data_IF_150756366154
#
_entry.id   IF_150756366154
#
_cell.length_a   1.000
_cell.length_b   1.000
_cell.length_c   1.000
_cell.angle_alpha   90.00
_cell.angle_beta   90.00
_cell.angle_gamma   90.00
#
_symmetry.space_group_name_H-M   'P 1'
#
loop_
_entity.id
_entity.type
_entity.pdbx_description
1 polymer ?
#
# COMPACT_ATOMS: atom_id res chain seq x y z
N UNK A 1 6.85 6.85 1.62
CA UNK A 1 6.64 5.68 1.82
C UNK A 1 4.81 5.27 2.11
N UNK A 2 4.81 4.42 1.07
CA UNK A 2 3.35 4.37 1.26
C UNK A 2 2.61 2.75 1.48
N UNK A 3 2.05 2.76 2.73
CA UNK A 3 1.47 1.51 3.10
C UNK A 3 0.07 1.35 3.24
N UNK A 4 -0.23 0.41 2.94
CA UNK A 4 -1.90 -0.28 2.59
C UNK A 4 -2.12 -0.45 4.45
N UNK A 5 -3.14 0.32 4.72
CA UNK A 5 -3.75 0.28 6.38
C UNK A 5 -5.11 -0.52 6.16
N UNK A 6 -5.66 -1.19 7.49
CA UNK A 6 -7.30 -1.38 7.24
C UNK A 6 -7.46 -0.14 8.52
N UNK A 7 -8.50 0.30 8.18
CA UNK A 7 -9.89 0.79 9.01
C UNK A 7 -9.48 0.58 10.52
N UNK A 8 -9.23 1.76 11.00
CA UNK A 8 -9.65 1.76 12.52
C UNK A 8 -8.05 1.28 13.49
N UNK A 9 -7.44 1.37 12.82
CA UNK A 9 -6.30 0.27 13.32
C UNK A 9 -4.83 1.59 13.49
N UNK A 10 -4.35 1.05 14.79
CA UNK A 10 -3.30 2.39 15.01
C UNK A 10 -2.21 1.90 14.40
N UNK A 11 -1.26 2.94 14.10
CA UNK A 11 0.35 2.76 13.28
C UNK A 11 1.22 3.47 14.28
N UNK A 12 2.11 2.61 14.58
CA UNK A 12 3.58 3.14 15.71
C UNK A 12 4.75 3.17 14.85
N UNK A 13 5.14 4.58 14.39
CA UNK A 13 6.49 4.80 13.49
C UNK A 13 7.55 5.00 14.97
N UNK A 14 8.60 4.08 14.58
CA UNK A 14 9.75 4.26 15.29
C UNK A 14 11.09 4.93 14.05
N UNK A 15 11.67 5.89 14.30
CA UNK A 15 12.76 6.74 13.16
C UNK A 15 14.32 6.90 14.16
N UNK A 16 14.92 6.76 13.42
CA UNK A 16 16.60 7.28 13.82
C UNK A 16 17.52 7.66 12.90
N UNK A 17 17.70 8.81 12.87
CA UNK A 17 18.87 9.36 12.05
C UNK A 17 20.17 9.48 12.45
N UNK A 18 20.77 8.85 11.28
CA UNK A 18 22.55 9.16 11.46
C UNK A 18 22.99 9.30 10.43
N UNK A 19 24.22 10.14 10.55
CA UNK A 19 25.45 11.08 10.10
C UNK A 19 26.14 10.53 9.62
N UNK A 20 26.49 11.01 7.87
CA UNK A 20 28.07 10.08 7.92
C UNK A 20 28.66 11.21 7.72
N UNK A 21 30.25 10.77 8.29
CA UNK A 21 30.98 11.53 9.02
C UNK A 21 32.14 10.93 8.26
N UNK A 22 32.64 11.89 7.14
CA UNK A 22 33.78 11.71 6.02
C UNK A 22 35.48 11.35 7.10
N UNK A 23 35.09 11.80 8.35
CA UNK A 23 36.45 11.33 9.04
C UNK A 23 36.77 10.03 9.85
N UNK A 24 35.56 9.58 10.00
CA UNK A 24 35.34 8.08 10.42
C UNK A 24 35.13 7.08 9.19
N UNK A 25 34.56 7.71 8.11
CA UNK A 25 33.89 7.01 7.11
C UNK A 25 33.11 5.52 7.71
N UNK A 26 32.20 6.46 8.81
CA UNK A 26 31.32 5.74 9.30
C UNK A 26 29.98 6.42 9.19
N UNK A 27 28.95 5.81 10.18
CA UNK A 27 27.29 6.62 10.35
C UNK A 27 27.30 6.66 12.43
N UNK A 28 27.28 7.92 11.98
CA UNK A 28 27.35 9.17 13.74
C UNK A 28 25.91 9.03 14.14
N UNK A 29 25.53 8.96 15.02
CA UNK A 29 24.52 9.56 15.30
C UNK A 29 24.18 10.94 15.51
N UNK A 30 23.47 11.28 14.75
CA UNK A 30 23.00 12.94 15.12
C UNK A 30 23.43 13.64 15.94
N UNK A 31 24.20 14.13 16.36
CA UNK A 31 24.60 15.51 17.21
C UNK A 31 23.43 16.17 17.17
N UNK A 32 22.88 17.19 18.17
CA UNK A 32 21.91 18.20 18.47
C UNK A 32 21.90 18.91 17.32
N UNK A 33 20.88 19.46 16.61
CA UNK A 33 20.69 20.06 15.34
C UNK A 33 19.73 19.57 14.41
N UNK A 34 19.57 18.08 13.95
CA UNK A 34 19.30 18.02 13.04
C UNK A 34 17.38 17.72 13.56
N UNK A 35 16.58 18.41 12.76
CA UNK A 35 15.12 18.29 13.07
C UNK A 35 14.88 17.73 11.65
N UNK A 36 13.36 16.70 11.87
CA UNK A 36 12.93 15.41 10.84
C UNK A 36 11.80 16.56 11.20
N UNK A 37 11.12 16.93 9.91
CA UNK A 37 9.51 17.04 9.81
C UNK A 37 8.82 15.91 9.06
N UNK A 38 7.78 15.35 9.98
CA UNK A 38 7.03 13.96 9.43
C UNK A 38 5.53 14.20 9.70
N UNK A 39 5.36 14.14 8.42
CA UNK A 39 4.51 14.48 7.90
C UNK A 39 3.30 13.28 6.86
N UNK A 40 2.05 12.92 7.58
CA UNK A 40 1.19 11.63 7.30
C UNK A 40 -0.33 12.03 6.95
N UNK A 41 -0.54 11.35 5.09
CA UNK A 41 -1.22 11.61 4.58
C UNK A 41 -2.49 10.58 4.52
N UNK A 42 -3.71 10.80 4.47
CA UNK A 42 -5.01 9.25 4.42
C UNK A 42 -4.59 8.90 2.87
N UNK A 43 -5.38 7.79 2.28
CA UNK A 43 -5.69 7.80 1.10
C UNK A 43 -6.20 8.97 0.05
N UNK A 44 -7.26 9.92 1.14
CA UNK A 44 -7.42 11.33 0.51
C UNK A 44 -6.85 12.29 0.08
N UNK A 45 -5.10 11.93 0.35
CA UNK A 45 -4.45 12.91 0.67
C UNK A 45 -4.81 13.98 1.45
N UNK A 46 -5.59 13.91 2.60
CA UNK A 46 -5.94 14.51 3.60
C UNK A 46 -4.31 14.44 4.78
N UNK A 47 -3.91 15.74 4.98
CA UNK A 47 -2.97 15.45 6.20
C UNK A 47 -3.40 15.19 7.92
N UNK A 48 -3.15 14.05 8.13
CA UNK A 48 -3.58 13.72 9.54
C UNK A 48 -2.14 14.17 10.29
N UNK A 49 -1.57 14.18 10.46
CA UNK A 49 -0.04 14.32 10.95
C UNK A 49 0.81 15.40 10.24
N UNK A 50 1.47 16.78 11.21
CA UNK A 50 2.39 17.30 10.12
C UNK A 50 3.03 17.60 11.24
N UNK A 51 4.35 17.44 11.82
CA UNK A 51 5.25 18.26 13.29
C UNK A 51 6.52 17.61 12.79
N UNK A 52 7.26 18.59 13.23
CA UNK A 52 8.91 18.73 12.87
C UNK A 52 9.29 17.93 14.61
N UNK A 53 10.19 16.85 14.22
CA UNK A 53 10.64 15.74 15.87
C UNK A 53 12.41 16.57 15.66
N UNK A 54 12.87 15.55 16.40
CA UNK A 54 14.16 15.64 16.58
C UNK A 54 14.76 14.51 15.43
N UNK A 55 16.00 14.10 15.72
CA UNK A 55 17.07 13.42 14.63
C UNK A 55 16.31 11.53 15.34
N UNK A 56 15.75 11.22 16.24
CA UNK A 56 15.19 10.24 16.57
C UNK A 56 13.86 10.43 17.74
N UNK A 57 12.76 9.78 17.14
CA UNK A 57 11.43 9.72 17.56
C UNK A 57 10.35 8.85 17.59
N UNK A 58 9.47 8.79 18.03
CA UNK A 58 8.32 8.09 18.38
C UNK A 58 7.34 8.35 17.55
N UNK A 59 6.45 8.40 16.81
CA UNK A 59 5.30 8.89 16.29
C UNK A 59 4.13 8.07 16.19
N UNK A 60 2.91 8.05 16.50
CA UNK A 60 1.62 7.03 16.43
C UNK A 60 0.54 7.84 15.91
N UNK A 61 0.10 7.54 15.20
CA UNK A 61 -1.27 7.58 14.35
C UNK A 61 -2.48 6.81 14.08
N UNK A 62 -3.58 7.55 13.87
CA UNK A 62 -4.60 5.91 14.07
C UNK A 62 -5.04 6.18 12.24
N UNK A 63 -5.57 5.26 11.89
CA UNK A 63 -6.14 5.16 9.89
C UNK A 63 -7.54 4.93 10.64
N UNK A 64 -8.01 6.02 9.95
CA UNK A 64 -9.56 6.37 9.92
C UNK A 64 -10.43 5.24 8.21
N UNK A 65 -9.62 5.84 7.82
CA UNK A 65 -10.20 4.72 5.86
C UNK A 65 -9.26 4.01 6.13
N UNK A 66 -9.45 2.92 5.01
CA UNK A 66 -8.84 1.81 4.66
C UNK A 66 -8.56 2.33 3.38
N UNK A 67 -6.72 2.11 3.39
CA UNK A 67 -6.03 2.50 2.40
C UNK A 67 -4.48 2.61 2.34
N UNK A 68 -4.02 2.99 0.88
CA UNK A 68 -2.95 3.64 1.01
C UNK A 68 -2.48 5.17 1.99
N UNK A 69 -1.76 5.23 2.84
CA UNK A 69 -1.01 5.70 3.70
C UNK A 69 0.13 6.68 3.15
N UNK A 70 0.28 7.79 3.46
CA UNK A 70 1.88 8.50 2.85
C UNK A 70 2.56 8.95 3.94
N UNK A 71 3.72 8.49 4.54
CA UNK A 71 4.20 8.69 5.21
C UNK A 71 5.72 9.36 4.95
N UNK A 72 5.74 10.83 5.11
CA UNK A 72 7.00 11.52 4.60
C UNK A 72 7.78 12.25 5.80
N UNK A 73 8.95 11.91 5.42
CA UNK A 73 9.83 12.39 6.57
C UNK A 73 11.09 12.75 5.61
N UNK A 74 11.05 14.74 6.08
CA UNK A 74 11.87 15.70 5.17
C UNK A 74 12.97 15.79 6.25
N UNK A 75 13.99 16.10 5.94
CA UNK A 75 14.97 16.88 6.62
C UNK A 75 15.03 18.23 6.80
N UNK A 76 15.23 19.34 7.93
CA UNK A 76 14.98 20.62 7.74
C UNK A 76 16.33 20.85 8.10
N UNK A 77 17.34 20.43 7.66
CA UNK A 77 18.65 20.72 7.79
C UNK A 77 19.10 21.24 6.19
N UNK A 78 19.66 22.33 6.24
CA UNK A 78 20.18 23.05 5.60
C UNK A 78 21.85 22.53 4.96
N UNK A 79 22.40 21.43 5.73
CA UNK A 79 23.54 20.75 6.05
C UNK A 79 23.52 19.82 4.92
N UNK A 80 22.34 19.20 4.60
CA UNK A 80 22.47 18.31 3.34
C UNK A 80 22.14 18.56 2.02
N UNK A 81 22.68 19.81 1.59
CA UNK A 81 22.34 20.30 0.54
C UNK A 81 24.68 20.54 0.56
N UNK A 82 25.14 20.14 1.95
CA UNK A 82 26.69 20.21 1.73
C UNK A 82 27.35 18.60 1.24
N UNK A 83 26.88 17.45 1.13
CA UNK A 83 27.19 16.37 0.55
C UNK A 83 27.50 15.25 1.66
N UNK A 84 26.65 16.03 3.15
CA UNK A 84 26.57 14.81 3.89
C UNK A 84 25.51 14.08 3.43
N UNK A 85 26.04 12.62 3.64
CA UNK A 85 24.90 10.84 3.50
C UNK A 85 24.09 11.20 4.74
N UNK A 86 22.93 11.04 5.00
CA UNK A 86 21.71 10.74 6.24
C UNK A 86 21.35 9.28 6.10
N UNK A 87 21.65 8.58 6.76
CA UNK A 87 20.99 7.21 6.95
C UNK A 87 19.67 7.13 7.92
N UNK A 88 18.66 7.32 7.10
CA UNK A 88 17.15 7.14 7.60
C UNK A 88 16.82 5.07 8.73
N UNK A 89 17.08 5.17 9.61
CA UNK A 89 16.68 3.64 10.44
C UNK A 89 14.58 3.94 10.29
N UNK A 90 13.62 3.49 9.94
CA UNK A 90 12.24 3.42 9.96
C UNK A 90 12.22 2.37 10.48
N UNK A 91 11.42 1.83 11.11
CA UNK A 91 10.39 0.61 11.92
C UNK A 91 8.95 0.58 11.70
N UNK A 92 8.44 0.49 11.47
CA UNK A 92 6.75 0.57 11.08
C UNK A 92 6.26 -0.56 11.91
N UNK A 93 5.18 -0.22 12.87
CA UNK A 93 4.37 -1.24 13.65
C UNK A 93 2.99 -1.23 13.67
N UNK A 94 2.12 -1.76 12.77
CA UNK A 94 0.45 -1.59 12.31
C UNK A 94 -0.47 -3.03 13.04
N UNK A 95 -1.44 -1.98 13.94
CA UNK A 95 -2.32 -2.98 14.58
C UNK A 95 -1.72 -3.12 15.83
N UNK A 96 -2.16 -4.85 16.30
CA UNK A 96 -1.59 -5.66 17.30
C UNK A 96 0.27 -5.58 18.02
N UNK A 97 1.04 -5.26 16.77
CA UNK A 97 2.34 -5.52 17.27
C UNK A 97 2.73 -3.53 18.08
N UNK A 98 1.45 -2.45 18.17
CA UNK A 98 2.10 -1.46 18.54
C UNK A 98 1.93 -1.44 20.30
N UNK A 99 0.69 -2.57 20.38
CA UNK A 99 -0.55 -3.27 21.57
C UNK A 99 1.21 -3.40 22.85
N UNK A 100 1.54 -2.99 23.82
CA UNK A 100 1.85 -3.27 25.52
C UNK A 100 1.18 -4.14 25.98
N UNK A 101 1.12 -5.73 25.81
CA UNK A 101 0.89 -6.39 26.70
C UNK A 101 1.09 -6.77 28.08
N UNK A 102 2.57 -6.03 28.14
CA UNK A 102 2.96 -6.01 29.57
C UNK A 102 2.83 -4.69 30.12
N UNK A 103 2.59 -3.72 29.79
CA UNK A 103 2.07 -2.66 30.26
C UNK A 103 0.35 -2.59 30.56
N UNK A 104 -0.60 -3.42 29.91
CA UNK A 104 -1.69 -3.75 29.70
C UNK A 104 -2.18 -4.71 31.16
N UNK A 105 -0.97 -5.64 30.74
CA UNK A 105 -1.52 -6.57 32.27
C UNK A 105 -1.13 -6.12 33.72
N UNK A 106 0.26 -5.06 33.82
CA UNK A 106 0.06 -4.57 34.71
C UNK A 106 -0.91 -3.44 35.44
N UNK A 107 -1.19 -2.74 34.51
CA UNK A 107 -2.38 -1.56 34.87
C UNK A 107 -3.67 -2.56 35.27
N UNK A 108 -4.11 -3.23 34.39
CA UNK A 108 -5.39 -4.21 34.80
C UNK A 108 -5.30 -5.36 35.91
N UNK A 109 -3.70 -5.47 36.09
CA UNK A 109 -3.79 -6.32 37.07
C UNK A 109 -4.29 -7.91 36.93
N UNK A 110 -4.00 -7.89 34.86
CA UNK A 110 -4.57 -9.31 34.90
C UNK A 110 -3.91 -10.69 35.29
N UNK A 111 -4.64 -11.85 35.45
CA UNK A 111 -3.33 -12.78 35.78
C UNK A 111 -3.08 -13.34 34.53
N UNK A 112 -2.44 -14.49 34.39
CA UNK A 112 -1.44 -14.96 33.60
C UNK A 112 -2.34 -15.39 32.43
N UNK A 113 -3.59 -15.81 32.03
CA UNK A 113 -4.31 -16.80 31.94
C UNK A 113 -5.71 -15.77 31.14
N UNK A 114 -5.70 -14.60 31.82
CA UNK A 114 -6.90 -13.76 31.16
C UNK A 114 -5.99 -12.57 29.75
N UNK A 115 -4.46 -12.18 30.36
CA UNK A 115 -3.57 -12.01 29.94
C UNK A 115 -3.78 -12.65 28.14
N UNK A 116 -3.32 -13.92 28.74
CA UNK A 116 -3.30 -15.12 26.73
C UNK A 116 -4.55 -14.99 26.26
N UNK A 117 -5.72 -14.80 27.14
CA UNK A 117 -7.28 -15.28 26.39
C UNK A 117 -7.70 -13.46 25.87
N UNK A 118 -6.94 -12.37 26.23
CA UNK A 118 -6.84 -11.65 25.78
C UNK A 118 -6.17 -11.07 24.74
N UNK A 119 -5.03 -11.48 24.55
CA UNK A 119 -4.14 -11.53 23.48
C UNK A 119 -4.93 -12.11 21.95
N UNK A 120 -5.22 -13.67 22.49
CA UNK A 120 -6.12 -14.17 21.62
C UNK A 120 -7.57 -13.48 20.81
N UNK A 121 -8.24 -13.19 21.95
CA UNK A 121 -9.25 -11.99 21.52
C UNK A 121 -8.88 -10.78 20.48
N UNK A 122 -8.15 -10.23 20.87
CA UNK A 122 -7.18 -9.54 19.76
C UNK A 122 -6.70 -9.44 18.56
N UNK A 123 -6.02 -10.72 18.47
CA UNK A 123 -5.69 -11.54 17.40
C UNK A 123 -6.80 -12.04 16.36
N UNK A 124 -7.80 -12.38 16.95
CA UNK A 124 -8.95 -12.96 16.31
C UNK A 124 -9.99 -11.39 15.63
N UNK A 125 -9.71 -10.71 16.38
CA UNK A 125 -10.21 -8.92 15.71
C UNK A 125 -9.50 -9.25 14.33
N UNK A 126 -7.73 -8.83 14.53
CA UNK A 126 -7.38 -8.74 13.64
C UNK A 126 -7.40 -8.90 12.54
N UNK A 127 -7.57 -10.97 12.81
CA UNK A 127 -7.68 -11.49 11.44
C UNK A 127 -9.14 -11.21 10.88
N UNK A 128 -10.43 -10.62 12.01
CA UNK A 128 -11.73 -10.48 11.30
C UNK A 128 -11.36 -9.44 10.19
N UNK A 129 -10.59 -8.10 10.30
CA UNK A 129 -10.79 -6.78 10.05
C UNK A 129 -10.09 -7.39 8.76
N UNK A 130 -8.68 -7.86 8.97
CA UNK A 130 -8.14 -8.17 7.50
C UNK A 130 -8.85 -9.18 6.79
N UNK A 131 -9.96 -10.11 6.96
CA UNK A 131 -10.43 -10.72 6.07
C UNK A 131 -11.65 -9.69 5.72
N UNK A 132 -12.53 -9.55 6.20
CA UNK A 132 -13.51 -8.05 5.80
C UNK A 132 -12.49 -7.07 4.88
N UNK A 133 -11.36 -6.54 4.97
CA UNK A 133 -10.82 -5.91 4.32
C UNK A 133 -10.22 -6.53 2.94
N UNK A 134 -9.94 -8.48 2.98
CA UNK A 134 -9.55 -9.18 1.54
C UNK A 134 -11.20 -9.30 0.46
N UNK A 135 -12.16 -9.40 1.65
CA UNK A 135 -13.58 -8.93 0.86
C UNK A 135 -14.07 -7.36 0.21
N UNK A 136 -13.44 -6.56 1.07
CA UNK A 136 -13.64 -5.61 0.24
C UNK A 136 -12.99 -5.73 -1.36
N UNK A 137 -11.61 -5.58 -1.50
CA UNK A 137 -11.11 -5.66 -2.41
C UNK A 137 -11.20 -6.99 -3.68
N UNK A 138 -11.40 -8.13 -3.31
CA UNK A 138 -12.04 -9.25 -3.83
C UNK A 138 -13.36 -8.38 -4.40
N UNK A 139 -14.52 -7.72 -4.29
CA UNK A 139 -15.55 -7.48 -4.61
C UNK A 139 -15.03 -6.44 -5.67
N UNK A 140 -14.22 -5.17 -5.17
CA UNK A 140 -13.65 -4.42 -6.39
C UNK A 140 -13.28 -5.08 -7.34
N UNK A 141 -12.09 -6.13 -7.17
CA UNK A 141 -11.08 -6.37 -8.25
C UNK A 141 -12.75 -7.50 -8.86
N UNK A 142 -13.70 -7.89 -8.36
CA UNK A 142 -14.23 -8.86 -9.28
C UNK A 142 -15.50 -7.85 -10.21
N UNK A 143 -15.96 -6.97 -9.62
CA UNK A 143 -16.29 -6.05 -10.59
C UNK A 143 -15.37 -5.54 -11.79
N UNK A 144 -14.73 -5.31 -11.75
CA UNK A 144 -13.52 -4.96 -12.61
C UNK A 144 -13.38 -5.41 -13.55
N UNK A 145 -13.38 -6.84 -13.04
CA UNK A 145 -12.81 -8.03 -13.70
C UNK A 145 -14.19 -8.82 -15.06
N UNK A 146 -15.26 -8.62 -14.30
CA UNK A 146 -16.55 -8.57 -15.20
C UNK A 146 -16.50 -7.73 -16.17
N UNK A 147 -16.55 -6.50 -16.28
CA UNK A 147 -16.66 -5.46 -16.88
C UNK A 147 -15.62 -5.97 -17.96
N UNK A 148 -13.96 -5.47 -17.96
CA UNK A 148 -13.20 -5.91 -18.56
C UNK A 148 -13.76 -6.86 -19.59
N UNK A 149 -13.98 -8.36 -18.68
CA UNK A 149 -13.87 -9.70 -19.74
C UNK A 149 -15.23 -9.68 -20.24
N UNK A 150 -16.33 -8.65 -20.19
CA UNK A 150 -17.45 -8.78 -20.80
C UNK A 150 -17.21 -7.49 -22.22
N UNK A 151 -16.26 -6.51 -22.11
CA UNK A 151 -16.37 -6.01 -23.16
C UNK A 151 -14.95 -6.49 -24.55
N UNK A 152 -14.14 -7.10 -23.57
CA UNK A 152 -13.33 -8.04 -24.48
C UNK A 152 -14.17 -9.00 -25.18
N UNK A 153 -14.81 -9.85 -24.62
CA UNK A 153 -15.82 -10.82 -25.17
C UNK A 153 -16.49 -10.56 -26.23
N UNK A 154 -17.08 -9.06 -26.15
CA UNK A 154 -18.05 -8.55 -27.51
C UNK A 154 -17.11 -8.27 -28.47
N UNK A 155 -15.98 -7.71 -28.28
CA UNK A 155 -15.10 -6.78 -29.13
C UNK A 155 -14.74 -8.48 -29.75
N UNK A 156 -13.76 -9.60 -29.29
CA UNK A 156 -13.65 -10.72 -29.99
C UNK A 156 -14.80 -11.50 -30.52
N UNK A 157 -16.18 -11.30 -30.11
CA UNK A 157 -17.34 -11.96 -30.84
C UNK A 157 -17.42 -10.71 -32.10
N UNK A 158 -17.21 -9.75 -32.01
CA UNK A 158 -17.42 -8.92 -33.52
C UNK A 158 -16.32 -9.27 -34.63
N UNK A 159 -15.68 -9.16 -33.92
CA UNK A 159 -14.17 -10.01 -34.90
C UNK A 159 -14.57 -10.99 -35.41
N UNK A 160 -14.80 -12.05 -34.77
CA UNK A 160 -15.07 -13.58 -35.37
C UNK A 160 -15.89 -13.38 -36.62
N UNK A 161 -16.96 -12.21 -36.28
CA UNK A 161 -18.14 -12.58 -37.62
C UNK A 161 -17.97 -11.30 -38.64
N UNK A 162 -16.90 -10.57 -38.38
CA UNK A 162 -16.37 -9.74 -39.23
C UNK A 162 -15.39 -11.05 -40.23
N UNK A 163 -14.84 -11.47 -39.95
CA UNK A 163 -14.18 -12.54 -40.40
C UNK A 163 -14.48 -13.83 -41.29
N UNK A 164 -15.55 -14.16 -40.54
CA UNK A 164 -16.65 -15.44 -41.28
C UNK A 164 -17.56 -14.74 -42.45
N UNK A 165 -17.72 -12.75 -42.28
CA UNK A 165 -18.12 -12.63 -43.45
C UNK A 165 -17.33 -11.95 -44.81
N UNK A 166 -16.32 -11.62 -44.38
CA UNK A 166 -15.03 -11.17 -45.09
C UNK A 166 -14.80 -13.15 -45.81
N UNK A 167 -14.62 -14.14 -45.50
CA UNK A 167 -14.62 -15.31 -45.93
C UNK A 167 -15.98 -15.97 -46.41
N UNK A 168 -16.65 -15.43 -46.50
CA UNK A 168 -17.80 -15.92 -47.44
C UNK A 168 -18.15 -14.78 -48.73
N UNK A 169 -17.69 -13.54 -48.59
CA UNK A 169 -17.46 -12.73 -49.46
C UNK A 169 -16.62 -13.31 -50.35
N UNK A 170 -15.34 -13.06 -50.11
CA UNK A 170 -14.02 -14.02 -50.44
C UNK A 170 -14.27 -15.18 -51.32
N UNK A 171 -15.15 -16.64 -51.01
CA UNK A 171 -15.25 -17.54 -51.75
C UNK A 171 -16.47 -17.03 -53.02
N UNK A 172 -17.22 -16.15 -52.65
CA UNK A 172 -18.75 -15.96 -53.70
C UNK A 172 -17.66 -14.87 -54.70
N UNK A 173 -16.83 -14.23 -54.23
CA UNK A 173 -16.08 -13.33 -54.99
C UNK A 173 -15.15 -14.35 -56.31
N UNK A 174 -14.23 -15.57 -55.71
CA UNK A 174 -13.69 -15.90 -56.28
C UNK A 174 -15.01 -16.86 -57.08
N UNK A 175 -15.91 -17.68 -57.27
CA UNK A 175 -16.88 -17.95 -57.95
C UNK A 175 -17.54 -16.91 -58.69
N UNK A 176 -17.93 -16.10 -58.62
CA UNK A 176 -18.12 -14.82 -59.92
C UNK A 176 -17.15 -14.64 -60.70
N UNK A 177 -15.82 -14.51 -60.19
CA UNK A 177 -14.61 -14.55 -61.17
C UNK A 177 -14.47 -16.17 -61.99
N UNK A 178 -14.36 -17.02 -61.41
CA UNK A 178 -14.36 -18.22 -62.52
C UNK A 178 -15.73 -18.16 -63.39
N UNK A 179 -17.13 -17.71 -63.07
CA UNK A 179 -18.36 -17.98 -63.59
C UNK A 179 -17.57 -17.06 -64.84
N UNK A 180 -17.39 -16.15 -64.73
CA UNK A 180 -17.28 -14.62 -65.66
C UNK A 180 -16.28 -14.59 -66.69
N UNK A 181 -15.71 -15.49 -66.25
CA UNK A 181 -14.27 -15.94 -67.10
C UNK A 181 -14.13 -16.99 -68.29
N UNK A 182 -15.64 -17.71 -67.56
CA UNK A 182 -16.10 -19.09 -68.82
C UNK A 182 -14.47 -19.73 -68.34
N UNK A 183 -14.21 -20.32 -67.84
CA UNK A 183 -12.71 -21.75 -67.37
C UNK A 183 -14.20 -22.32 -66.53
N UNK A 184 -14.97 -23.48 -67.64
CA UNK A 184 -15.88 -24.29 -67.57
C UNK A 184 -16.96 -24.15 -66.89
#
# INVERSE_FOLDING_TARGET
LLEEIPDETTVLVNYKVELYDPRTGGFMPSTQGIGMHVEVKDPDMKTILSRVYSAEGRISFTSHIPGEHVICLYSNSTKWIGGTQLRVHLNIQVGEHTIDYANVAQKEKLNNLQLRMRQLLDQVDAITKEQNYQRYREERFRMTSESTNQRVFWWSTAQLIILVCMGAWQMKHLKSFFEAKKLV
#
